data_IF_300283623749
#
_entry.id   IF_300283623749
#
_cell.length_a   1.000
_cell.length_b   1.000
_cell.length_c   1.000
_cell.angle_alpha   90.00
_cell.angle_beta   90.00
_cell.angle_gamma   90.00
#
_symmetry.space_group_name_H-M   'P 1'
#
loop_
_entity.id
_entity.type
_entity.pdbx_description
1 polymer ?
#
# COMPACT_ATOMS: atom_id res chain seq x y z
N UNK A 1 -9.25 -4.86 34.78
CA UNK A 1 -10.28 -4.64 33.28
C UNK A 1 -9.41 -3.31 32.69
N UNK A 2 -8.73 -3.79 31.75
CA UNK A 2 -7.81 -2.40 30.77
C UNK A 2 -9.21 -2.02 30.64
N UNK A 3 -8.87 -0.56 30.67
CA UNK A 3 -10.02 0.54 29.53
C UNK A 3 -9.74 0.44 28.14
N UNK A 4 -10.78 0.06 27.65
CA UNK A 4 -10.87 0.23 25.68
C UNK A 4 -9.62 1.99 25.56
N UNK A 5 -9.31 1.22 24.85
CA UNK A 5 -7.92 2.64 24.14
C UNK A 5 -7.52 3.33 24.87
N UNK A 6 -7.02 2.67 25.50
CA UNK A 6 -6.09 2.99 26.98
C UNK A 6 -4.43 3.87 25.53
N UNK A 7 -3.67 4.33 26.58
CA UNK A 7 -2.16 4.62 26.38
C UNK A 7 -1.64 3.41 25.76
N UNK A 8 -1.97 2.22 26.55
CA UNK A 8 -1.01 0.89 26.55
C UNK A 8 -2.13 0.06 25.43
N UNK A 9 -3.03 0.58 25.01
CA UNK A 9 -3.53 -0.27 23.68
C UNK A 9 -2.82 -1.07 22.98
N UNK A 10 -2.82 -2.69 23.07
CA UNK A 10 -2.41 -3.87 22.33
C UNK A 10 -1.23 -3.92 23.39
N UNK A 11 -0.57 -3.07 24.17
CA UNK A 11 0.84 -3.57 24.56
C UNK A 11 0.09 -4.31 26.18
N UNK A 12 0.74 -5.66 26.14
CA UNK A 12 0.32 -6.55 27.11
C UNK A 12 1.10 -6.66 28.13
N UNK A 13 2.65 -6.17 27.83
CA UNK A 13 3.89 -5.80 28.97
C UNK A 13 4.79 -5.29 29.38
N UNK A 14 5.43 -5.52 29.86
CA UNK A 14 5.89 -3.59 30.16
C UNK A 14 7.42 -3.77 29.26
N UNK A 15 7.90 -4.75 28.89
CA UNK A 15 8.65 -4.30 27.89
C UNK A 15 8.28 -4.07 26.16
N UNK A 16 6.98 -4.32 25.91
CA UNK A 16 6.23 -4.03 25.30
C UNK A 16 6.04 -2.49 25.04
N UNK A 17 5.46 -1.85 26.50
CA UNK A 17 5.23 -0.62 27.05
C UNK A 17 6.27 0.30 26.21
N UNK A 18 7.38 -0.26 27.16
CA UNK A 18 8.49 0.12 26.85
C UNK A 18 9.18 0.64 25.48
N UNK A 19 8.88 -0.33 24.72
CA UNK A 19 9.42 -0.34 23.73
C UNK A 19 8.23 0.62 22.47
N UNK A 20 7.34 0.57 22.67
CA UNK A 20 6.49 1.70 22.49
C UNK A 20 6.85 3.20 22.75
N UNK A 21 6.40 2.91 23.58
CA UNK A 21 6.54 4.68 24.05
C UNK A 21 8.01 5.16 24.50
N UNK A 22 8.92 5.07 24.78
CA UNK A 22 10.28 4.99 24.37
C UNK A 22 10.68 5.49 23.21
N UNK A 23 10.80 4.04 22.12
CA UNK A 23 11.03 4.21 20.99
C UNK A 23 10.57 4.53 19.80
N UNK A 24 9.06 3.46 19.42
CA UNK A 24 8.07 3.68 18.08
C UNK A 24 7.28 4.42 18.40
N UNK A 25 6.96 5.37 19.17
CA UNK A 25 5.78 6.25 19.55
C UNK A 25 6.57 7.81 19.24
N UNK A 26 8.14 8.12 19.48
CA UNK A 26 8.89 9.51 19.14
C UNK A 26 9.24 9.06 17.50
N UNK A 27 9.38 7.82 16.95
CA UNK A 27 10.13 7.90 15.78
C UNK A 27 9.35 8.29 14.41
N UNK A 28 9.30 9.11 13.53
CA UNK A 28 8.77 9.48 12.49
C UNK A 28 8.02 8.95 11.61
N UNK A 29 7.09 9.09 10.82
CA UNK A 29 6.35 7.92 9.47
C UNK A 29 7.14 8.27 8.39
N UNK A 30 7.30 7.15 7.30
CA UNK A 30 7.27 7.56 6.55
C UNK A 30 6.70 6.27 5.67
N UNK A 31 5.89 6.48 4.98
CA UNK A 31 5.14 5.83 3.95
C UNK A 31 5.26 5.81 2.79
N UNK A 32 6.13 5.00 2.66
CA UNK A 32 6.75 4.37 0.91
C UNK A 32 5.76 4.01 -0.08
N UNK A 33 4.43 3.56 0.32
CA UNK A 33 2.98 3.11 -0.42
C UNK A 33 1.79 3.93 -0.25
N UNK A 34 1.31 4.56 -0.52
CA UNK A 34 -0.53 4.80 -0.93
C UNK A 34 -0.57 5.51 -1.76
N UNK A 35 -1.98 5.45 -2.15
CA UNK A 35 -3.10 5.69 -2.98
C UNK A 35 -3.73 7.42 -2.56
N UNK A 36 -3.14 8.20 -1.92
CA UNK A 36 -2.86 9.55 -1.39
C UNK A 36 -3.15 10.46 -3.26
N UNK A 37 -4.49 10.93 -3.16
CA UNK A 37 -4.02 11.69 -3.91
C UNK A 37 -3.12 13.18 -4.06
N UNK A 38 -2.29 13.05 -5.04
CA UNK A 38 -1.11 14.28 -5.05
C UNK A 38 -2.04 15.47 -5.26
N UNK A 39 -2.90 15.63 -5.83
CA UNK A 39 -3.48 16.90 -5.90
C UNK A 39 -3.79 17.64 -4.49
N UNK A 40 -4.99 16.51 -3.57
CA UNK A 40 -5.19 17.09 -2.46
C UNK A 40 -3.96 17.73 -1.74
N UNK A 41 -2.60 16.93 -2.05
CA UNK A 41 -1.75 17.86 -1.20
C UNK A 41 -1.42 18.84 -1.75
N UNK A 42 -1.05 19.03 -2.86
CA UNK A 42 -0.34 20.49 -3.63
C UNK A 42 -1.90 21.51 -3.38
N UNK A 43 -2.95 21.86 -3.74
CA UNK A 43 -3.83 22.35 -2.89
C UNK A 43 -4.24 22.47 -1.84
N UNK A 44 -3.66 21.82 -0.52
CA UNK A 44 -3.60 21.79 0.56
C UNK A 44 -5.18 21.36 1.22
N UNK A 45 -5.81 20.81 0.39
CA UNK A 45 -7.69 20.33 0.68
C UNK A 45 -7.68 20.47 2.12
N UNK A 46 -8.85 21.38 2.20
CA UNK A 46 -9.58 21.20 3.03
C UNK A 46 -10.72 20.84 3.18
N UNK A 47 -11.31 20.10 4.26
CA UNK A 47 -12.65 18.86 4.24
C UNK A 47 -14.11 19.81 4.64
N UNK A 48 -14.75 19.36 4.42
CA UNK A 48 -15.60 20.11 5.00
C UNK A 48 -16.83 19.60 5.81
N UNK A 49 -16.47 18.32 6.22
CA UNK A 49 -16.78 17.65 7.34
C UNK A 49 -16.25 16.13 7.49
N UNK A 50 -16.62 15.32 8.46
CA UNK A 50 -16.50 13.60 8.17
C UNK A 50 -16.55 12.88 7.66
N UNK A 51 -18.14 12.93 6.99
CA UNK A 51 -18.33 12.01 6.02
C UNK A 51 -16.89 11.65 4.64
N UNK A 52 -16.58 13.29 4.46
CA UNK A 52 -15.79 13.43 3.06
C UNK A 52 -14.48 12.98 3.48
N UNK A 53 -13.72 13.48 5.07
CA UNK A 53 -11.98 12.78 4.88
C UNK A 53 -12.55 11.50 5.29
N UNK A 54 -13.42 10.79 5.70
CA UNK A 54 -13.48 9.50 6.66
C UNK A 54 -14.21 8.06 5.69
N UNK A 55 -15.44 8.60 5.27
CA UNK A 55 -15.86 7.80 4.30
C UNK A 55 -15.77 7.95 2.74
N UNK A 56 -14.47 8.93 2.30
CA UNK A 56 -14.98 9.39 0.94
C UNK A 56 -13.88 8.24 0.48
N UNK A 57 -13.02 7.01 1.58
CA UNK A 57 -11.98 6.46 0.86
C UNK A 57 -11.70 5.27 2.24
N UNK A 58 -10.81 4.65 1.05
CA UNK A 58 -11.17 3.50 1.30
C UNK A 58 -12.28 2.57 2.03
N UNK A 59 -12.07 1.29 0.64
CA UNK A 59 -13.90 0.85 0.94
C UNK A 59 -14.18 -0.51 1.70
N UNK A 60 -12.81 0.11 2.35
CA UNK A 60 -13.88 -1.23 3.94
C UNK A 60 -14.29 -1.10 4.58
N UNK A 61 -14.80 0.33 4.65
CA UNK A 61 -15.96 0.93 5.53
C UNK A 61 -17.60 0.64 5.19
N UNK A 62 -17.84 0.92 3.70
CA UNK A 62 -18.38 0.70 2.85
C UNK A 62 -18.81 -0.75 3.00
N UNK A 63 -17.79 -1.46 2.82
CA UNK A 63 -18.30 -3.56 2.48
C UNK A 63 -18.59 -3.57 4.13
N UNK A 64 -18.19 -2.67 5.15
CA UNK A 64 -18.85 -3.75 6.31
C UNK A 64 -20.16 -2.79 6.35
N UNK A 65 -20.67 -1.48 5.91
CA UNK A 65 -21.60 -0.90 6.01
C UNK A 65 -22.59 -2.15 4.84
N UNK A 66 -22.27 -2.69 3.94
CA UNK A 66 -23.03 -3.33 2.93
C UNK A 66 -23.56 -4.82 3.64
N UNK A 67 -21.93 -5.53 5.06
CA UNK A 67 -22.31 -6.54 5.59
C UNK A 67 -23.34 -6.10 6.43
N UNK A 68 -23.53 -5.31 7.02
CA UNK A 68 -24.69 -4.31 8.30
C UNK A 68 -25.89 -4.31 7.66
N UNK A 69 -26.18 -4.69 6.25
CA UNK A 69 -27.49 -4.35 5.48
C UNK A 69 -27.56 -3.31 5.05
N UNK A 70 -26.93 -2.26 5.36
CA UNK A 70 -26.78 -0.82 4.82
C UNK A 70 -27.41 -0.64 3.80
N UNK A 71 -28.57 0.21 3.35
CA UNK A 71 -28.81 0.65 2.13
C UNK A 71 -27.52 1.50 0.87
N UNK A 72 -27.49 1.32 -0.31
CA UNK A 72 -26.27 1.68 -1.08
C UNK A 72 -26.52 3.41 -0.84
N UNK A 73 -27.93 3.86 -0.99
CA UNK A 73 -27.95 4.78 -0.81
C UNK A 73 -27.14 5.74 0.47
N UNK A 74 -26.68 5.24 1.35
CA UNK A 74 -25.89 5.37 2.56
C UNK A 74 -24.69 5.53 2.60
N UNK A 75 -24.14 4.77 1.27
CA UNK A 75 -22.69 4.75 1.60
C UNK A 75 -22.50 4.96 0.12
N UNK A 76 -22.61 4.76 -0.83
CA UNK A 76 -22.33 5.27 -2.15
C UNK A 76 -23.57 6.51 -3.27
N UNK A 77 -24.71 6.50 -2.65
CA UNK A 77 -25.31 7.10 -2.91
C UNK A 77 -25.57 8.41 -2.88
N UNK A 78 -26.92 9.32 -3.11
CA UNK A 78 -27.31 10.21 -2.57
C UNK A 78 -27.67 10.74 -1.15
N UNK A 79 -27.20 9.93 -0.17
CA UNK A 79 -27.96 10.14 1.02
C UNK A 79 -26.89 11.87 1.51
N UNK A 80 -27.67 12.45 2.32
CA UNK A 80 -26.83 13.66 3.13
C UNK A 80 -25.06 13.17 3.74
N UNK A 81 -24.31 13.90 4.06
CA UNK A 81 -23.12 13.44 4.55
C UNK A 81 -23.68 13.13 5.98
N UNK A 82 -23.99 13.79 6.81
CA UNK A 82 -24.88 13.63 7.95
C UNK A 82 -25.23 12.41 8.12
N UNK A 83 -26.01 12.27 7.49
CA UNK A 83 -27.20 10.35 6.95
C UNK A 83 -25.71 9.71 6.82
N UNK A 84 -25.29 9.13 6.07
CA UNK A 84 -24.16 8.57 5.77
C UNK A 84 -23.48 8.42 7.29
N UNK A 85 -22.58 9.00 7.82
CA UNK A 85 -22.15 9.11 9.12
C UNK A 85 -22.96 8.47 10.25
N UNK A 86 -24.40 9.21 10.36
CA UNK A 86 -24.92 8.49 11.66
C UNK A 86 -24.99 7.08 11.11
N UNK A 87 -25.63 6.80 9.69
CA UNK A 87 -25.29 5.57 9.66
C UNK A 87 -24.27 4.39 9.88
N UNK A 88 -23.03 4.97 9.53
CA UNK A 88 -21.72 3.79 9.32
C UNK A 88 -21.27 4.19 11.51
N UNK A 89 -21.96 5.46 12.61
CA UNK A 89 -21.47 5.06 13.82
C UNK A 89 -22.87 3.96 14.17
N UNK A 90 -23.84 4.00 13.67
CA UNK A 90 -25.14 3.03 14.19
C UNK A 90 -24.16 1.37 13.93
N UNK A 91 -23.83 0.97 12.99
CA UNK A 91 -23.04 -0.20 12.73
C UNK A 91 -22.05 -0.59 12.68
N UNK A 92 -21.04 0.23 13.18
CA UNK A 92 -19.99 0.62 13.63
C UNK A 92 -19.67 0.11 15.25
N UNK A 93 -20.89 0.48 15.85
CA UNK A 93 -21.22 0.62 17.22
C UNK A 93 -21.65 -1.35 17.95
N UNK A 94 -21.56 -1.63 16.27
CA UNK A 94 -21.80 -3.39 16.91
C UNK A 94 -20.59 -4.67 16.18
N UNK A 95 -19.45 -3.56 16.03
CA UNK A 95 -17.87 -4.31 15.30
C UNK A 95 -17.60 -4.95 16.09
N UNK A 96 -17.70 -5.39 16.89
CA UNK A 96 -16.71 -6.41 17.77
C UNK A 96 -16.00 -7.18 16.76
N UNK A 97 -14.28 -7.47 17.20
CA UNK A 97 -13.35 -7.98 16.75
C UNK A 97 -13.38 -7.50 15.04
N UNK A 98 -14.11 -6.51 14.29
CA UNK A 98 -13.20 -5.86 12.81
C UNK A 98 -12.46 -5.00 13.33
N UNK A 99 -11.19 -4.52 12.51
CA UNK A 99 -10.47 -4.00 12.93
C UNK A 99 -10.92 -2.28 12.62
N UNK A 100 -12.01 -2.00 11.72
CA UNK A 100 -12.58 -0.53 11.99
C UNK A 100 -12.72 -0.07 13.02
N UNK A 101 -13.38 -0.87 14.34
CA UNK A 101 -13.50 -0.79 15.34
C UNK A 101 -12.00 -0.14 16.26
N UNK A 102 -11.11 -0.32 15.64
CA UNK A 102 -10.03 0.17 16.12
C UNK A 102 -9.07 1.05 15.61
N UNK A 103 -9.76 1.18 14.23
CA UNK A 103 -9.23 2.20 13.30
C UNK A 103 -9.88 4.03 13.57
N UNK A 104 -11.17 3.76 13.44
CA UNK A 104 -11.84 4.19 14.10
C UNK A 104 -11.85 5.02 15.25
N UNK A 105 -11.53 4.59 16.22
CA UNK A 105 -11.18 5.41 17.82
C UNK A 105 -10.15 5.58 17.80
N UNK A 106 -9.01 5.28 16.90
CA UNK A 106 -7.93 5.63 16.69
C UNK A 106 -7.82 6.78 16.29
N UNK A 107 -8.36 7.32 15.15
CA UNK A 107 -8.45 8.01 14.56
C UNK A 107 -9.48 9.41 14.86
N UNK A 108 -10.34 9.03 15.67
CA UNK A 108 -10.83 9.53 16.35
C UNK A 108 -10.57 10.31 18.06
N UNK A 109 -9.48 9.52 18.63
CA UNK A 109 -8.34 10.00 19.68
C UNK A 109 -7.54 11.11 18.93
N UNK A 110 -6.88 10.60 17.93
CA UNK A 110 -5.62 11.65 17.28
C UNK A 110 -5.97 12.54 16.40
N UNK A 111 -6.92 12.52 15.74
CA UNK A 111 -7.39 13.85 14.82
C UNK A 111 -8.28 14.94 15.35
N UNK A 112 -9.18 14.25 16.04
CA UNK A 112 -10.45 15.02 16.21
C UNK A 112 -10.74 14.41 18.21
N UNK A 113 -9.86 14.53 18.95
CA UNK A 113 -9.47 14.68 20.38
C UNK A 113 -11.20 13.83 20.87
N UNK A 114 -11.87 12.87 20.14
CA UNK A 114 -13.00 12.34 20.80
C UNK A 114 -12.50 10.72 21.73
N UNK A 115 -12.46 10.86 22.30
CA UNK A 115 -12.81 9.86 23.25
C UNK A 115 -13.57 8.58 23.20
N UNK A 116 -15.73 8.88 23.67
CA UNK A 116 -16.03 8.07 23.65
C UNK A 116 -16.27 6.88 22.63
N UNK A 117 -16.78 5.99 22.88
CA UNK A 117 -17.02 5.16 21.70
C UNK A 117 -18.13 5.20 20.66
N UNK A 118 -17.35 5.20 19.49
CA UNK A 118 -18.88 5.95 18.29
C UNK A 118 -19.72 4.60 18.10
N UNK A 119 -21.25 4.98 18.48
CA UNK A 119 -22.20 4.14 18.22
C UNK A 119 -23.88 5.21 17.88
N UNK A 120 -24.40 4.70 17.67
CA UNK A 120 -25.85 5.23 17.74
C UNK A 120 -26.43 6.57 18.17
N UNK A 121 -25.86 6.47 19.74
CA UNK A 121 -26.19 7.33 20.93
C UNK A 121 -25.11 8.89 20.81
N UNK A 122 -23.81 8.51 20.58
CA UNK A 122 -22.83 9.43 20.52
C UNK A 122 -22.42 9.60 18.83
N UNK A 123 -23.10 9.50 17.90
CA UNK A 123 -23.16 9.89 16.67
C UNK A 123 -23.04 11.12 16.38
N UNK A 124 -23.81 11.81 17.22
CA UNK A 124 -24.85 13.36 16.91
C UNK A 124 -23.33 14.32 17.56
N UNK A 125 -22.94 13.89 18.71
CA UNK A 125 -21.86 14.57 19.17
C UNK A 125 -20.31 13.97 18.47
N UNK A 126 -20.11 13.14 18.24
CA UNK A 126 -19.18 12.73 17.34
C UNK A 126 -19.05 14.05 15.87
N UNK A 127 -20.58 13.69 15.50
CA UNK A 127 -20.00 14.68 13.84
C UNK A 127 -19.87 16.54 14.24
N UNK A 128 -20.95 16.74 15.78
CA UNK A 128 -20.48 18.02 15.88
C UNK A 128 -18.97 18.24 16.22
N UNK A 129 -18.14 17.42 17.12
CA UNK A 129 -16.82 17.66 17.61
C UNK A 129 -16.17 17.63 15.84
N UNK A 130 -16.00 16.40 15.51
CA UNK A 130 -15.27 16.23 14.35
C UNK A 130 -15.35 17.38 13.47
N UNK A 131 -16.47 18.19 13.09
CA UNK A 131 -16.65 19.07 12.19
C UNK A 131 -15.99 20.35 12.51
N UNK A 132 -16.14 20.58 14.01
CA UNK A 132 -15.85 21.62 14.48
C UNK A 132 -13.84 21.59 14.53
N UNK A 133 -13.63 20.98 14.59
CA UNK A 133 -11.63 20.12 14.50
C UNK A 133 -12.05 20.28 13.13
N UNK A 134 -12.54 20.09 12.55
CA UNK A 134 -12.44 20.52 10.42
C UNK A 134 -12.26 21.59 10.34
N UNK A 135 -13.02 22.30 10.91
CA UNK A 135 -13.18 24.05 10.66
C UNK A 135 -11.52 24.52 10.62
N UNK A 136 -10.59 23.75 11.48
CA UNK A 136 -9.91 24.42 11.89
C UNK A 136 -8.53 24.49 10.70
N UNK A 137 -7.46 25.54 10.78
CA UNK A 137 -6.21 25.55 10.03
C UNK A 137 -5.52 24.41 10.48
N UNK A 138 -5.49 23.97 11.11
CA UNK A 138 -4.51 22.39 11.50
C UNK A 138 -5.30 21.11 11.13
N UNK A 139 -6.11 21.14 10.20
CA UNK A 139 -6.88 20.27 9.65
C UNK A 139 -7.27 19.57 8.22
N UNK A 140 -5.80 20.92 7.58
CA UNK A 140 -6.41 20.67 6.08
C UNK A 140 -5.19 19.34 5.99
N UNK A 141 -5.05 19.29 4.27
CA UNK A 141 -4.41 17.94 3.95
C UNK A 141 -2.72 17.62 4.20
N UNK A 142 -2.54 18.73 4.17
CA UNK A 142 -1.10 19.16 4.51
C UNK A 142 -1.17 18.55 6.06
N UNK A 143 -1.83 19.28 6.90
CA UNK A 143 -1.39 19.59 8.70
C UNK A 143 -1.49 18.08 8.98
N UNK A 144 -2.59 17.50 8.61
CA UNK A 144 -2.82 15.79 8.92
C UNK A 144 -1.55 15.23 9.00
N UNK A 145 -1.10 15.48 7.30
CA UNK A 145 0.28 14.72 7.17
C UNK A 145 1.84 15.16 8.26
N UNK A 146 1.45 16.40 8.95
CA UNK A 146 2.67 16.77 9.43
C UNK A 146 2.40 16.32 11.25
N UNK A 147 0.89 16.64 11.80
CA UNK A 147 0.18 15.95 12.89
C UNK A 147 1.00 14.43 13.38
N UNK A 148 1.09 14.01 11.88
CA UNK A 148 1.28 12.50 12.23
C UNK A 148 2.77 12.18 11.81
N UNK A 149 3.46 13.35 11.93
CA UNK A 149 4.82 12.90 12.07
C UNK A 149 5.52 12.49 10.60
N UNK A 150 4.78 12.22 9.43
CA UNK A 150 5.61 12.00 8.34
C UNK A 150 5.94 12.98 7.74
N UNK A 151 7.76 12.16 7.21
CA UNK A 151 8.67 13.21 6.88
C UNK A 151 8.52 12.94 5.04
N UNK A 152 8.36 11.35 4.51
CA UNK A 152 7.94 11.33 3.40
C UNK A 152 7.02 10.30 3.12
N UNK A 153 6.18 10.63 1.74
CA UNK A 153 4.71 9.71 1.24
C UNK A 153 4.84 9.56 0.00
N UNK A 154 4.97 8.48 -0.43
CA UNK A 154 5.10 7.60 -1.60
C UNK A 154 3.38 7.50 -2.52
N UNK A 155 3.38 8.18 -3.51
CA UNK A 155 2.05 7.91 -3.75
C UNK A 155 2.21 6.63 -5.28
N UNK A 156 0.95 6.39 -5.64
CA UNK A 156 1.09 5.31 -6.55
C UNK A 156 0.69 6.03 -8.11
N UNK A 157 1.55 6.47 -8.91
CA UNK A 157 1.03 6.89 -10.08
C UNK A 157 1.41 5.96 -11.63
N UNK A 158 0.43 6.71 -12.60
CA UNK A 158 0.77 5.80 -13.75
C UNK A 158 1.51 6.20 -15.02
N UNK A 159 2.70 5.16 -15.56
CA UNK A 159 3.25 6.05 -16.53
C UNK A 159 3.35 7.42 -17.21
N UNK A 160 1.85 7.44 -17.94
CA UNK A 160 1.53 8.19 -18.69
C UNK A 160 1.07 9.87 -17.68
N UNK A 161 1.38 9.53 -16.44
CA UNK A 161 0.99 10.61 -15.80
C UNK A 161 2.00 11.77 -15.86
N UNK A 162 1.69 13.33 -15.76
CA UNK A 162 2.41 14.58 -15.99
C UNK A 162 3.22 14.88 -14.61
N UNK A 163 3.06 14.01 -13.60
CA UNK A 163 3.26 14.76 -12.40
C UNK A 163 3.79 15.90 -11.85
N UNK A 164 2.62 16.91 -12.18
CA UNK A 164 2.50 18.00 -12.32
C UNK A 164 2.41 18.60 -10.53
N UNK A 165 1.84 17.89 -9.75
CA UNK A 165 1.18 18.01 -8.41
C UNK A 165 2.90 17.50 -7.27
N UNK A 166 3.52 16.70 -7.93
CA UNK A 166 4.69 15.94 -7.17
C UNK A 166 5.87 17.56 -7.14
N UNK A 167 5.69 17.69 -8.74
CA UNK A 167 6.68 18.68 -8.63
C UNK A 167 6.44 20.07 -8.23
N UNK A 168 4.72 21.12 -7.99
CA UNK A 168 4.90 21.46 -7.55
C UNK A 168 4.61 21.67 -6.06
N UNK A 169 4.62 20.60 -5.37
CA UNK A 169 5.01 20.30 -3.75
C UNK A 169 6.52 20.57 -3.71
N UNK A 170 7.16 19.92 -4.57
CA UNK A 170 8.90 19.80 -4.45
C UNK A 170 9.38 21.33 -4.49
N UNK A 171 9.02 22.09 -5.50
CA UNK A 171 9.15 23.56 -5.50
C UNK A 171 8.62 24.48 -4.18
N UNK A 172 7.19 23.68 -3.56
CA UNK A 172 7.14 24.36 -2.34
C UNK A 172 7.87 24.71 -1.09
N UNK A 173 7.86 25.39 -1.12
CA UNK A 173 9.07 25.87 0.22
C UNK A 173 8.72 25.98 1.52
N UNK A 174 7.28 25.79 1.96
CA UNK A 174 6.05 26.16 2.78
C UNK A 174 5.72 24.29 3.30
N UNK A 175 6.17 23.42 2.43
CA UNK A 175 5.85 22.42 2.69
C UNK A 175 6.97 21.29 2.59
N UNK A 176 7.41 21.34 3.83
CA UNK A 176 8.80 20.81 4.22
C UNK A 176 8.84 18.65 3.52
N UNK A 177 7.58 17.88 3.93
CA UNK A 177 7.53 16.28 3.86
C UNK A 177 7.77 16.07 2.40
N UNK A 178 8.51 15.14 2.06
CA UNK A 178 8.55 14.45 0.66
C UNK A 178 7.73 14.03 -0.45
N UNK A 179 6.88 14.22 -0.92
CA UNK A 179 5.97 13.70 -1.73
C UNK A 179 6.71 13.02 -3.33
N UNK A 180 7.01 11.62 -3.33
CA UNK A 180 7.68 11.46 -4.52
C UNK A 180 6.58 10.37 -4.81
N UNK A 181 6.82 9.87 -6.27
CA UNK A 181 5.69 8.92 -6.82
C UNK A 181 6.51 7.70 -6.93
N UNK A 182 5.53 6.48 -6.85
CA UNK A 182 6.00 5.36 -7.24
C UNK A 182 5.43 4.86 -8.98
N UNK A 183 6.29 4.52 -9.64
CA UNK A 183 5.91 4.15 -11.10
C UNK A 183 5.09 2.80 -11.25
N UNK A 184 3.35 2.77 -11.57
CA UNK A 184 3.05 1.42 -11.54
C UNK A 184 2.46 1.11 -13.13
N UNK A 185 2.93 0.57 -13.73
CA UNK A 185 2.89 0.26 -15.29
C UNK A 185 1.65 -0.60 -15.93
N UNK A 186 0.81 -1.11 -14.66
CA UNK A 186 -0.81 -2.20 -14.38
C UNK A 186 -1.09 -2.44 -15.88
N UNK A 187 -1.59 -1.15 -16.13
CA UNK A 187 -2.30 -0.54 -17.79
C UNK A 187 -1.35 -0.66 -19.08
N UNK A 188 -0.20 -0.34 -19.15
CA UNK A 188 1.02 -0.97 -20.02
C UNK A 188 0.95 -3.05 -20.28
N UNK A 189 1.02 -3.32 -18.97
CA UNK A 189 1.22 -4.76 -18.83
C UNK A 189 -0.20 -5.67 -19.30
N UNK A 190 -1.49 -4.91 -19.09
CA UNK A 190 -2.94 -5.14 -19.29
C UNK A 190 -3.32 -5.21 -21.12
N UNK A 191 -2.72 -5.45 -21.38
CA UNK A 191 -3.18 -6.07 -23.23
C UNK A 191 -4.47 -6.50 -23.29
N UNK A 192 -4.86 -7.87 -22.15
CA UNK A 192 -6.29 -8.69 -22.10
C UNK A 192 -7.33 -7.74 -22.11
N UNK A 193 -6.87 -6.31 -21.55
CA UNK A 193 -7.92 -5.29 -21.65
C UNK A 193 -8.55 -4.62 -22.50
N UNK A 194 -10.14 -4.56 -22.78
CA UNK A 194 -10.61 -3.47 -23.73
C UNK A 194 -9.91 -2.29 -24.46
N UNK A 195 -9.59 -1.71 -22.87
CA UNK A 195 -8.95 -0.33 -22.90
C UNK A 195 -7.68 -0.14 -23.36
N UNK A 196 -6.88 -0.96 -23.55
CA UNK A 196 -5.34 -1.47 -23.60
C UNK A 196 -5.11 -0.24 -24.95
N UNK A 197 -5.70 -0.14 -25.93
CA UNK A 197 -5.37 0.48 -27.41
C UNK A 197 -5.56 1.81 -27.21
N UNK A 198 -6.47 2.70 -26.29
CA UNK A 198 -6.58 3.73 -25.88
C UNK A 198 -5.76 4.34 -25.03
N UNK A 199 -5.14 3.34 -24.02
CA UNK A 199 -4.31 3.57 -23.19
C UNK A 199 -2.63 3.51 -23.85
N UNK A 200 -2.15 2.90 -24.83
CA UNK A 200 -1.03 2.96 -25.79
C UNK A 200 -1.05 4.44 -26.01
N UNK A 201 -2.42 4.91 -26.90
CA UNK A 201 -1.83 6.23 -27.61
C UNK A 201 -2.06 7.05 -26.65
N UNK A 202 -2.24 7.04 -25.37
CA UNK A 202 -1.67 8.05 -24.09
C UNK A 202 -0.31 7.77 -23.76
N UNK A 203 0.08 6.37 -24.03
CA UNK A 203 1.49 6.67 -23.91
C UNK A 203 2.35 6.87 -24.60
N UNK A 204 1.89 6.72 -26.02
CA UNK A 204 2.86 7.24 -26.91
C UNK A 204 2.89 9.18 -27.13
N UNK A 205 1.93 9.60 -26.73
CA UNK A 205 1.63 10.87 -26.50
C UNK A 205 2.36 11.45 -25.03
N UNK A 206 2.51 10.87 -23.65
CA UNK A 206 3.32 11.16 -22.72
C UNK A 206 4.97 10.77 -23.08
N UNK A 207 5.45 9.91 -23.53
CA UNK A 207 6.33 9.73 -23.95
C UNK A 207 7.21 10.51 -25.53
N UNK A 208 6.00 10.55 -26.08
CA UNK A 208 6.11 11.43 -27.34
C UNK A 208 6.97 9.99 -28.73
N UNK A 209 7.22 8.88 -27.95
CA UNK A 209 7.34 7.47 -29.10
C UNK A 209 6.24 7.23 -29.38
N UNK A 210 6.12 6.93 -30.84
CA UNK A 210 5.54 5.78 -31.69
C UNK A 210 5.52 4.41 -31.48
N UNK A 211 4.58 3.92 -30.79
CA UNK A 211 4.52 2.05 -30.58
C UNK A 211 3.83 1.46 -31.07
N UNK A 212 5.03 0.62 -32.15
CA UNK A 212 4.12 0.26 -33.23
C UNK A 212 4.48 -1.62 -33.27
N UNK A 213 5.85 -1.47 -32.41
CA UNK A 213 6.05 -2.97 -31.74
C UNK A 213 6.50 -2.87 -30.58
N UNK A 214 6.73 -4.32 -29.65
CA UNK A 214 6.86 -4.57 -28.29
C UNK A 214 8.11 -3.31 -27.91
N UNK A 215 8.94 -3.74 -29.23
CA UNK A 215 10.28 -3.04 -28.84
C UNK A 215 10.21 -1.63 -28.39
N UNK A 216 8.98 -0.58 -28.99
CA UNK A 216 9.03 0.58 -29.14
C UNK A 216 7.96 0.88 -27.87
N UNK A 217 7.15 -0.19 -27.27
CA UNK A 217 6.54 -0.14 -25.81
C UNK A 217 7.76 -0.34 -24.70
N UNK A 218 8.42 -0.96 -25.15
CA UNK A 218 9.91 -1.21 -23.76
C UNK A 218 10.63 0.73 -24.24
N UNK A 219 11.10 1.34 -25.16
CA UNK A 219 11.47 2.31 -25.29
C UNK A 219 10.62 3.61 -24.76
N UNK A 220 9.14 3.30 -25.01
CA UNK A 220 8.41 4.74 -24.43
C UNK A 220 8.40 4.46 -22.62
N UNK A 221 8.58 3.14 -22.11
CA UNK A 221 8.13 2.98 -21.22
C UNK A 221 9.59 3.18 -20.17
N UNK A 222 10.84 3.13 -20.84
CA UNK A 222 12.26 4.23 -20.50
C UNK A 222 11.79 5.26 -20.58
N UNK A 223 11.25 5.78 -21.20
CA UNK A 223 11.70 7.02 -21.25
C UNK A 223 10.71 7.87 -20.23
N UNK A 224 9.50 7.15 -19.78
CA UNK A 224 8.69 7.44 -18.97
C UNK A 224 9.34 7.16 -17.41
N UNK A 225 9.80 6.20 -16.80
CA UNK A 225 11.01 5.45 -15.90
C UNK A 225 12.05 6.81 -15.69
N UNK A 226 12.58 7.38 -17.05
CA UNK A 226 13.75 8.69 -16.82
C UNK A 226 12.84 9.89 -16.30
N UNK A 227 11.50 9.96 -16.81
CA UNK A 227 10.86 10.97 -16.21
C UNK A 227 10.34 11.36 -14.85
N UNK A 228 10.06 10.19 -14.27
CA UNK A 228 9.79 9.59 -12.91
C UNK A 228 11.05 9.61 -11.98
N UNK A 229 12.25 8.96 -12.90
CA UNK A 229 13.36 9.30 -11.83
C UNK A 229 13.75 10.89 -11.84
N UNK A 230 13.86 11.96 -12.89
CA UNK A 230 13.77 13.32 -12.34
C UNK A 230 12.81 14.14 -11.29
N UNK A 231 11.88 13.56 -11.05
CA UNK A 231 10.95 13.46 -10.07
C UNK A 231 11.32 13.15 -8.74
N UNK A 232 12.34 11.93 -8.55
CA UNK A 232 12.71 11.31 -7.48
C UNK A 232 12.45 10.00 -7.12
N UNK A 233 11.71 9.73 -8.22
CA UNK A 233 10.97 8.02 -8.38
C UNK A 233 12.00 7.09 -7.42
N UNK A 234 12.63 6.32 -6.81
CA UNK A 234 13.20 5.13 -6.34
C UNK A 234 12.04 3.47 -6.45
N UNK A 235 10.67 3.89 -6.43
CA UNK A 235 9.88 2.65 -6.11
C UNK A 235 9.21 2.42 -7.33
N UNK A 236 9.09 1.37 -8.07
CA UNK A 236 8.05 0.44 -8.56
C UNK A 236 6.67 -0.30 -7.79
N UNK A 237 5.31 -0.35 -8.65
CA UNK A 237 4.69 -0.95 -7.83
C UNK A 237 3.82 -1.80 -9.46
N UNK A 238 3.65 -3.32 -8.85
CA UNK A 238 2.54 -3.93 -10.02
C UNK A 238 1.02 -5.02 -9.09
N UNK A 239 0.17 -4.72 -9.73
CA UNK A 239 -0.46 -5.19 -9.45
C UNK A 239 -1.01 -6.46 -9.83
N UNK A 240 -0.71 -7.73 -10.07
CA UNK A 240 -0.90 -9.01 -10.13
C UNK A 240 -1.89 -9.90 -9.69
N UNK A 241 -2.60 -10.97 -10.76
CA UNK A 241 -3.11 -12.12 -10.38
C UNK A 241 -1.99 -12.78 -9.47
N UNK A 242 -1.24 -13.50 -9.86
CA UNK A 242 -0.17 -14.29 -9.47
C UNK A 242 1.19 -13.46 -10.19
N UNK A 243 1.99 -13.95 -9.52
CA UNK A 243 3.56 -13.93 -10.01
C UNK A 243 3.86 -15.45 -11.02
N UNK A 244 3.71 -14.68 -12.59
CA UNK A 244 3.45 -15.97 -13.20
C UNK A 244 4.71 -15.86 -14.16
N UNK A 245 5.21 -17.21 -14.85
CA UNK A 245 6.25 -17.03 -15.44
C UNK A 245 6.01 -18.04 -16.35
N UNK A 246 6.13 -17.48 -17.78
CA UNK A 246 5.25 -18.42 -19.07
C UNK A 246 6.42 -17.58 -20.04
N UNK A 247 7.51 -17.98 -19.99
CA UNK A 247 8.95 -17.68 -20.87
C UNK A 247 8.20 -18.00 -22.39
N UNK A 248 8.73 -17.05 -23.27
CA UNK A 248 8.68 -17.00 -24.80
C UNK A 248 10.04 -16.41 -25.19
N UNK A 249 10.46 -16.62 -26.78
CA UNK A 249 10.90 -15.81 -27.43
C UNK A 249 10.44 -14.47 -28.04
N UNK A 250 11.07 -13.68 -28.08
CA UNK A 250 11.10 -12.47 -28.30
C UNK A 250 10.41 -12.05 -29.81
N UNK A 251 10.27 -13.21 -31.11
CA UNK A 251 9.49 -13.33 -31.83
C UNK A 251 7.98 -13.49 -31.73
N UNK A 252 8.43 -14.59 -30.74
CA UNK A 252 6.70 -14.83 -30.23
C UNK A 252 5.86 -13.86 -28.90
N UNK A 253 6.66 -13.15 -28.44
CA UNK A 253 6.25 -11.44 -28.14
C UNK A 253 5.55 -10.36 -28.88
N UNK A 254 6.61 -10.08 -29.72
CA UNK A 254 6.11 -9.63 -31.14
C UNK A 254 5.31 -9.34 -31.76
N UNK A 255 5.17 -10.85 -31.82
CA UNK A 255 3.91 -11.36 -32.85
C UNK A 255 2.31 -11.07 -31.97
N UNK A 256 2.23 -11.97 -30.54
CA UNK A 256 1.30 -11.51 -29.63
C UNK A 256 1.13 -9.71 -29.48
N UNK A 257 2.21 -8.67 -29.73
CA UNK A 257 2.21 -7.64 -29.68
C UNK A 257 0.87 -7.04 -30.57
N UNK A 258 1.67 -7.45 -32.20
CA UNK A 258 1.16 -7.10 -33.31
C UNK A 258 -0.37 -7.87 -33.70
N UNK A 259 -0.73 -8.59 -32.40
CA UNK A 259 -2.14 -8.96 -32.89
C UNK A 259 -2.82 -8.16 -32.08
N UNK A 260 -2.43 -7.77 -30.85
CA UNK A 260 -3.09 -6.79 -30.02
C UNK A 260 -3.30 -5.63 -30.74
N UNK A 261 -2.51 -5.08 -31.42
CA UNK A 261 -2.23 -4.47 -32.05
C UNK A 261 -3.29 -4.01 -33.10
N UNK A 262 -3.47 -5.33 -33.99
CA UNK A 262 -4.73 -4.96 -35.27
C UNK A 262 -5.88 -5.18 -34.45
N UNK A 263 -6.39 -5.19 -32.87
CA UNK A 263 -7.34 -5.21 -31.98
C UNK A 263 -7.84 -6.48 -31.63
N UNK A 264 -7.10 -7.56 -32.04
CA UNK A 264 -7.48 -8.95 -31.43
C UNK A 264 -7.00 -8.95 -30.38
N UNK A 265 -7.35 -10.00 -29.65
CA UNK A 265 -7.95 -10.20 -28.14
C UNK A 265 -6.64 -11.94 -28.04
N UNK A 266 -5.70 -11.54 -26.84
CA UNK A 266 -4.81 -12.54 -26.61
C UNK A 266 -5.28 -13.80 -26.19
N UNK A 267 -4.95 -15.08 -26.76
CA UNK A 267 -5.49 -16.26 -25.69
C UNK A 267 -4.93 -16.29 -24.25
N UNK A 268 -4.94 -16.99 -23.53
CA UNK A 268 -4.63 -16.46 -22.02
C UNK A 268 -3.00 -17.01 -21.79
N UNK A 269 -2.62 -17.90 -22.54
CA UNK A 269 -0.85 -18.48 -22.78
C UNK A 269 -0.30 -17.07 -23.67
N UNK A 270 -0.70 -16.68 -24.25
CA UNK A 270 -0.02 -15.65 -25.39
C UNK A 270 -0.68 -14.09 -24.00
N UNK A 271 -1.48 -13.94 -23.21
CA UNK A 271 -1.02 -12.55 -22.39
C UNK A 271 -0.23 -13.22 -21.51
N UNK A 272 -0.03 -14.82 -20.91
CA UNK A 272 0.97 -14.67 -19.77
C UNK A 272 2.39 -14.71 -20.13
N UNK A 273 2.40 -14.99 -21.33
CA UNK A 273 3.87 -14.84 -22.42
C UNK A 273 3.96 -13.63 -22.36
N UNK A 274 3.40 -12.83 -22.56
CA UNK A 274 3.63 -11.00 -22.65
C UNK A 274 3.71 -10.60 -21.53
N UNK A 275 3.16 -10.75 -20.34
CA UNK A 275 3.03 -10.60 -19.01
C UNK A 275 4.56 -10.87 -18.12
N UNK A 276 5.11 -12.10 -18.53
CA UNK A 276 6.26 -12.37 -17.91
C UNK A 276 7.38 -11.44 -18.64
N UNK A 277 7.30 -11.81 -20.19
CA UNK A 277 8.64 -10.22 -20.96
C UNK A 277 8.20 -9.14 -20.24
N UNK A 278 7.31 -8.50 -20.43
CA UNK A 278 6.99 -7.20 -19.75
C UNK A 278 7.78 -6.91 -18.41
N UNK A 279 6.85 -7.80 -17.25
CA UNK A 279 7.86 -7.98 -15.87
C UNK A 279 9.07 -8.07 -16.08
N UNK A 280 9.55 -9.04 -16.63
CA UNK A 280 10.84 -9.08 -17.06
C UNK A 280 12.14 -8.32 -17.31
N UNK A 281 11.25 -7.10 -18.41
CA UNK A 281 12.05 -5.98 -18.64
C UNK A 281 11.98 -5.22 -17.36
N UNK A 282 10.76 -4.84 -17.39
CA UNK A 282 11.06 -3.42 -16.25
C UNK A 282 11.53 -3.88 -15.10
N UNK A 283 11.42 -4.88 -14.34
CA UNK A 283 12.57 -5.44 -13.41
C UNK A 283 13.49 -5.31 -13.74
N UNK A 284 14.87 -5.66 -14.78
CA UNK A 284 16.07 -5.37 -14.88
C UNK A 284 15.90 -3.74 -15.48
N UNK A 285 15.15 -3.06 -16.02
CA UNK A 285 15.13 -1.38 -15.67
C UNK A 285 15.17 -1.10 -14.70
N UNK A 286 14.30 -1.47 -13.57
CA UNK A 286 14.91 -1.18 -12.26
C UNK A 286 15.85 -1.94 -11.89
N UNK A 287 16.12 -2.49 -11.95
CA UNK A 287 17.80 -2.83 -11.37
C UNK A 287 18.99 -2.00 -11.79
N UNK A 288 18.66 -1.48 -13.07
CA UNK A 288 19.65 -0.30 -13.71
C UNK A 288 19.63 0.98 -13.10
N UNK A 289 18.20 1.07 -12.50
CA UNK A 289 17.82 2.36 -11.82
C UNK A 289 18.32 2.33 -10.12
N UNK A 290 18.48 1.19 -9.74
CA UNK A 290 18.43 1.14 -8.28
C UNK A 290 17.01 1.43 -7.71
N UNK A 291 15.81 1.28 -8.20
CA UNK A 291 14.43 0.93 -7.80
C UNK A 291 13.92 -0.07 -7.13
N UNK A 292 13.36 0.08 -6.02
CA UNK A 292 12.65 -1.29 -5.77
C UNK A 292 11.82 -1.64 -6.36
N UNK A 293 11.40 -3.27 -6.81
CA UNK A 293 10.22 -3.77 -7.39
C UNK A 293 9.18 -4.25 -6.54
N UNK A 294 7.98 -3.64 -5.99
CA UNK A 294 7.22 -4.17 -5.54
C UNK A 294 6.19 -5.01 -6.17
N UNK A 295 6.01 -5.74 -5.70
CA UNK A 295 4.94 -7.37 -6.24
C UNK A 295 3.47 -7.50 -5.46
N UNK A 296 2.14 -7.09 -5.30
CA UNK A 296 1.04 -6.93 -5.27
C UNK A 296 0.67 -7.94 -5.80
N UNK A 297 0.06 -9.01 -5.19
CA UNK A 297 -0.63 -10.37 -6.09
C UNK A 297 -1.74 -11.37 -5.07
N UNK A 298 -2.54 -11.67 -5.61
CA UNK A 298 -3.35 -12.55 -5.28
C UNK A 298 -4.80 -11.61 -4.99
N UNK A 299 -5.33 -11.17 -5.54
CA UNK A 299 -6.82 -10.47 -5.73
C UNK A 299 -7.54 -10.95 -6.96
N UNK A 300 -8.49 -11.39 -6.90
CA UNK A 300 -9.76 -11.59 -7.77
C UNK A 300 -10.85 -10.22 -7.51
N UNK A 301 -10.87 -9.33 -8.72
CA UNK A 301 -11.10 -8.32 -8.87
C UNK A 301 -12.43 -8.30 -9.21
N UNK A 302 -13.53 -7.41 -9.23
CA UNK A 302 -14.92 -7.03 -10.08
C UNK A 302 -16.01 -8.15 -9.54
N UNK A 303 -15.61 -8.75 -8.44
CA UNK A 303 -16.67 -10.24 -8.40
C UNK A 303 -18.14 -9.82 -8.79
N UNK A 304 -19.04 -8.66 -8.06
CA UNK A 304 -19.76 -8.44 -8.27
C UNK A 304 -20.35 -7.56 -9.56
N UNK A 305 -20.61 -8.06 -10.32
CA UNK A 305 -20.77 -7.21 -11.87
C UNK A 305 -21.94 -6.47 -11.87
N UNK A 306 -23.18 -6.90 -11.64
CA UNK A 306 -23.75 -5.55 -11.13
C UNK A 306 -23.56 -4.41 -10.62
N UNK A 307 -22.67 -4.49 -9.99
CA UNK A 307 -22.35 -3.04 -9.16
C UNK A 307 -20.75 -2.88 -9.80
N UNK A 308 -20.52 -3.58 -10.22
CA UNK A 308 -19.44 -2.95 -11.08
C UNK A 308 -19.80 -1.78 -12.46
N UNK A 309 -20.76 -2.78 -13.01
CA UNK A 309 -21.30 -1.61 -14.13
C UNK A 309 -22.33 -0.06 -13.29
N UNK A 310 -22.67 -0.09 -12.14
CA UNK A 310 -23.66 0.93 -11.72
C UNK A 310 -21.95 1.74 -11.04
N UNK A 311 -21.13 1.41 -10.56
CA UNK A 311 -19.88 1.84 -8.89
C UNK A 311 -18.81 1.92 -10.04
N UNK A 312 -18.61 1.35 -10.80
CA UNK A 312 -17.06 1.08 -11.63
C UNK A 312 -16.07 -0.03 -10.54
N UNK A 313 -14.75 0.04 -11.00
CA UNK A 313 -13.51 -0.65 -10.41
C UNK A 313 -13.56 0.10 -8.21
N UNK A 314 -12.61 -0.72 -7.56
CA UNK A 314 -12.36 -0.11 -6.66
C UNK A 314 -13.23 0.07 -5.78
N UNK A 315 -14.51 0.01 -6.02
CA UNK A 315 -15.69 -0.17 -4.87
C UNK A 315 -15.92 -1.06 -3.53
N UNK A 316 -15.43 -1.41 -3.00
CA UNK A 316 -15.02 -2.79 -2.31
C UNK A 316 -15.90 -4.32 -2.89
N UNK A 317 -15.57 -4.66 -3.82
CA UNK A 317 -16.21 -6.22 -4.27
C UNK A 317 -14.79 -6.79 -4.93
N UNK A 318 -13.70 -6.61 -4.46
CA UNK A 318 -12.70 -7.59 -4.44
C UNK A 318 -12.54 -8.53 -3.36
N UNK A 319 -11.65 -9.74 -3.81
CA UNK A 319 -11.28 -10.71 -2.71
C UNK A 319 -10.18 -11.55 -2.85
N UNK A 320 -9.49 -11.90 -1.48
CA UNK A 320 -8.75 -13.16 -2.12
C UNK A 320 -8.88 -14.08 -2.62
N UNK A 321 -8.05 -14.16 -4.14
CA UNK A 321 -7.61 -15.50 -4.61
C UNK A 321 -6.43 -16.44 -4.13
N UNK A 322 -6.88 -17.76 -4.12
CA UNK A 322 -5.55 -18.82 -4.20
C UNK A 322 -5.05 -19.66 -5.39
N UNK A 323 -4.95 -19.36 -6.32
CA UNK A 323 -4.33 -19.41 -7.78
C UNK A 323 -2.86 -18.73 -7.58
N UNK A 324 -2.13 -19.23 -7.01
CA UNK A 324 -0.66 -18.36 -6.68
C UNK A 324 0.50 -19.70 -6.80
N UNK A 325 1.13 -18.74 -7.78
CA UNK A 325 2.47 -20.47 -7.64
C UNK A 325 3.77 -20.17 -7.21
N UNK A 326 4.09 -20.47 -5.83
CA UNK A 326 5.52 -20.13 -5.54
C UNK A 326 7.06 -20.68 -6.75
N UNK A 327 6.18 -21.49 -7.13
CA UNK A 327 7.86 -21.85 -8.37
C UNK A 327 7.80 -20.75 -9.25
N UNK A 328 6.47 -20.42 -10.16
CA UNK A 328 6.84 -19.49 -11.17
C UNK A 328 7.24 -18.25 -10.37
N UNK A 329 7.02 -17.95 -9.14
CA UNK A 329 7.71 -16.82 -8.41
C UNK A 329 9.33 -17.14 -7.98
N UNK A 330 9.46 -18.10 -7.97
CA UNK A 330 10.87 -18.28 -7.98
C UNK A 330 11.69 -18.51 -8.82
N UNK A 331 11.10 -19.21 -10.18
CA UNK A 331 11.25 -19.16 -11.87
C UNK A 331 11.10 -17.50 -12.18
N UNK A 332 10.38 -16.87 -12.00
CA UNK A 332 11.05 -15.14 -12.52
C UNK A 332 11.71 -14.38 -11.15
N UNK A 333 12.24 -14.68 -10.47
CA UNK A 333 13.10 -14.21 -9.68
C UNK A 333 14.80 -14.82 -10.47
N UNK A 334 14.91 -16.25 -10.35
CA UNK A 334 15.71 -16.56 -10.86
C UNK A 334 16.23 -16.04 -12.48
N UNK A 335 15.29 -15.64 -12.63
CA UNK A 335 15.30 -15.24 -14.27
C UNK A 335 15.48 -13.90 -14.51
N UNK A 336 15.99 -13.52 -13.44
CA UNK A 336 16.47 -11.91 -13.43
C UNK A 336 17.87 -11.87 -12.31
N UNK A 337 17.90 -12.93 -11.18
CA UNK A 337 19.15 -13.42 -10.52
C UNK A 337 20.02 -14.12 -11.48
N UNK A 338 20.20 -14.78 -12.44
CA UNK A 338 20.74 -15.19 -13.30
C UNK A 338 21.89 -14.40 -14.54
N UNK A 339 21.37 -13.49 -14.23
CA UNK A 339 21.91 -12.09 -15.34
C UNK A 339 22.55 -11.03 -14.75
N UNK A 340 22.27 -11.10 -13.13
CA UNK A 340 22.76 -9.90 -11.98
C UNK A 340 21.96 -8.93 -12.20
N UNK A 341 20.49 -8.89 -12.28
CA UNK A 341 19.43 -7.67 -12.70
C UNK A 341 18.09 -7.79 -12.22
N UNK A 342 18.39 -8.68 -10.99
CA UNK A 342 17.12 -8.52 -10.11
C UNK A 342 17.35 -7.45 -9.01
N UNK A 343 16.23 -6.69 -8.70
CA UNK A 343 16.54 -5.32 -8.12
C UNK A 343 16.02 -6.07 -6.42
N UNK A 344 16.25 -4.77 -5.64
CA UNK A 344 15.73 -5.05 -4.56
C UNK A 344 14.10 -5.17 -4.87
N UNK A 345 13.82 -6.43 -3.57
CA UNK A 345 12.39 -6.79 -4.48
C UNK A 345 11.53 -7.05 -3.17
N UNK A 346 10.32 -6.57 -3.00
CA UNK A 346 8.90 -6.69 -2.24
C UNK A 346 7.84 -7.14 -2.60
N UNK A 347 7.26 -8.44 -1.48
CA UNK A 347 6.84 -9.50 -2.18
C UNK A 347 5.36 -9.16 -1.04
N UNK A 348 3.90 -9.07 -1.88
CA UNK A 348 3.45 -8.90 -1.01
C UNK A 348 1.86 -9.92 -1.82
N UNK A 349 1.13 -11.10 -0.39
CA UNK A 349 0.40 -11.68 -1.25
C UNK A 349 -0.70 -10.97 -0.17
N UNK A 350 -1.84 -11.32 -0.93
CA UNK A 350 -3.13 -10.90 -0.62
C UNK A 350 -3.74 -12.22 0.28
N UNK A 351 -3.10 -13.66 0.07
CA UNK A 351 -3.30 -14.66 0.39
C UNK A 351 -2.85 -14.80 1.48
N UNK A 352 -3.07 -15.10 3.11
CA UNK A 352 -2.08 -15.24 4.26
C UNK A 352 -1.82 -16.55 4.31
N UNK A 353 -2.15 -17.37 3.40
CA UNK A 353 -1.05 -19.15 3.39
C UNK A 353 -0.11 -19.13 2.86
N UNK A 354 0.03 -17.80 1.96
CA UNK A 354 1.30 -17.35 1.20
C UNK A 354 2.62 -17.17 2.09
N UNK A 355 2.34 -16.58 3.27
CA UNK A 355 3.38 -15.98 3.98
C UNK A 355 4.89 -16.81 4.08
N UNK A 356 4.53 -18.32 4.45
CA UNK A 356 5.67 -19.54 4.48
C UNK A 356 6.65 -19.94 3.18
N UNK A 357 5.43 -19.92 2.34
CA UNK A 357 6.19 -19.93 1.16
C UNK A 357 7.08 -18.59 0.14
N UNK A 358 6.95 -17.79 0.51
CA UNK A 358 7.52 -16.04 0.24
C UNK A 358 8.65 -16.28 1.20
N UNK A 359 8.44 -16.76 2.05
CA UNK A 359 9.62 -16.85 3.21
C UNK A 359 10.70 -17.53 3.10
N UNK A 360 10.17 -18.53 2.51
CA UNK A 360 11.09 -20.07 1.96
C UNK A 360 12.08 -18.96 0.59
N UNK A 361 11.34 -18.86 -0.05
CA UNK A 361 11.74 -18.02 -1.36
C UNK A 361 13.07 -16.86 -1.41
N UNK A 362 12.43 -15.82 0.05
CA UNK A 362 13.20 -14.93 0.09
C UNK A 362 14.71 -15.55 0.70
N UNK A 363 14.98 -16.59 1.05
CA UNK A 363 16.55 -16.47 1.34
C UNK A 363 17.18 -17.34 0.17
N UNK A 364 16.70 -17.30 -0.57
CA UNK A 364 16.98 -17.94 -2.37
C UNK A 364 17.99 -17.00 -3.16
N UNK A 365 17.24 -15.66 -2.74
CA UNK A 365 18.09 -14.19 -3.71
C UNK A 365 17.93 -12.97 -2.75
N UNK A 366 18.91 -13.61 -1.73
CA UNK A 366 19.72 -12.51 -0.88
C UNK A 366 21.12 -12.33 -1.43
N UNK A 367 21.61 -10.95 -1.25
CA UNK A 367 23.03 -11.09 -1.63
C UNK A 367 23.46 -9.72 -0.51
N UNK A 368 24.81 -9.17 -0.77
CA UNK A 368 25.08 -8.07 -0.22
C UNK A 368 25.17 -6.30 -0.80
N UNK A 369 23.92 -6.55 -1.64
CA UNK A 369 23.68 -5.22 -2.33
C UNK A 369 22.92 -4.09 -1.60
N UNK A 370 21.57 -5.19 -0.74
CA UNK A 370 20.99 -4.83 0.76
C UNK A 370 20.82 -5.48 1.79
N UNK A 371 20.40 -4.88 2.93
CA UNK A 371 19.79 -5.91 4.06
C UNK A 371 18.51 -6.56 3.60
N UNK A 372 18.22 -7.33 3.42
CA UNK A 372 17.39 -8.20 3.01
C UNK A 372 16.57 -7.54 1.81
N UNK A 373 17.77 -7.71 1.17
CA UNK A 373 17.58 -7.45 -0.29
C UNK A 373 15.89 -8.06 -0.98
N UNK A 374 15.10 -9.07 -0.64
CA UNK A 374 14.15 -9.95 -0.97
C UNK A 374 13.56 -9.26 0.56
N UNK A 375 12.11 -8.56 0.08
CA UNK A 375 11.53 -8.54 1.34
C UNK A 375 10.28 -9.36 1.33
N UNK A 376 9.19 -9.41 2.23
CA UNK A 376 7.90 -10.12 2.37
C UNK A 376 7.65 -8.95 2.34
N UNK A 377 6.46 -8.08 2.02
CA UNK A 377 6.28 -6.56 2.43
C UNK A 377 5.07 -6.94 4.02
N UNK A 378 4.71 -6.11 4.14
CA UNK A 378 3.63 -6.01 5.64
C UNK A 378 2.13 -6.49 5.03
N UNK A 379 1.66 -7.06 6.18
CA UNK A 379 0.61 -7.85 5.85
C UNK A 379 -0.58 -6.84 4.91
N UNK A 380 -0.73 -7.12 4.08
CA UNK A 380 -1.48 -6.37 3.15
C UNK A 380 -2.89 -6.53 3.19
N UNK A 381 -3.54 -5.34 2.66
CA UNK A 381 -4.95 -4.99 2.68
C UNK A 381 -6.48 -5.75 3.86
N UNK A 382 -6.66 -6.85 3.04
CA UNK A 382 -7.52 -8.09 4.36
C UNK A 382 -6.62 -8.55 5.36
N UNK A 383 -5.30 -8.22 5.37
CA UNK A 383 -4.55 -9.50 6.49
C UNK A 383 -3.91 -7.90 7.55
N UNK A 384 -4.23 -6.71 6.66
CA UNK A 384 -3.98 -5.37 7.68
C UNK A 384 -4.47 -5.24 8.98
N UNK A 385 -4.17 -5.94 9.31
CA UNK A 385 -4.98 -5.67 10.98
C UNK A 385 -4.14 -7.04 12.31
N UNK A 386 -4.72 -6.62 13.36
CA UNK A 386 -3.45 -7.54 14.40
C UNK A 386 -3.23 -8.69 13.59
N UNK A 387 -4.24 -9.96 13.96
CA UNK A 387 -4.11 -10.77 13.41
C UNK A 387 -2.89 -11.21 12.43
N UNK A 388 -3.37 -10.43 10.99
CA UNK A 388 -2.63 -10.84 9.61
C UNK A 388 -1.04 -9.98 10.19
N UNK A 389 -0.77 -9.17 11.07
CA UNK A 389 0.33 -8.37 10.89
C UNK A 389 1.28 -9.70 11.96
N UNK A 390 0.11 -10.34 13.04
CA UNK A 390 0.95 -10.93 13.96
C UNK A 390 1.67 -12.60 12.77
N UNK A 391 0.84 -12.66 12.25
CA UNK A 391 0.61 -13.93 11.06
C UNK A 391 2.07 -13.82 10.17
N UNK A 392 1.81 -12.65 9.77
CA UNK A 392 2.84 -11.99 8.37
C UNK A 392 4.22 -11.70 9.25
N UNK A 393 4.38 -11.05 10.33
CA UNK A 393 5.45 -11.10 11.30
C UNK A 393 6.43 -12.38 11.73
N UNK A 394 5.54 -12.99 12.61
CA UNK A 394 6.32 -14.27 13.14
C UNK A 394 6.32 -15.41 11.90
N UNK A 395 6.11 -15.43 10.82
CA UNK A 395 6.56 -15.76 9.34
C UNK A 395 8.14 -15.22 9.02
N UNK A 396 7.79 -13.96 8.93
CA UNK A 396 9.12 -13.13 8.52
C UNK A 396 9.99 -13.27 9.51
N UNK A 397 10.23 -13.54 10.67
CA UNK A 397 10.90 -13.87 12.16
C UNK A 397 11.46 -14.84 11.99
N UNK A 398 10.43 -16.01 11.62
CA UNK A 398 11.01 -17.71 11.83
C UNK A 398 12.14 -18.30 10.06
N UNK A 399 11.67 -17.23 8.99
CA UNK A 399 12.24 -17.66 7.60
C UNK A 399 13.11 -16.50 7.05
N UNK A 400 12.93 -15.52 7.74
CA UNK A 400 13.54 -14.41 7.15
C UNK A 400 14.54 -13.32 8.05
N UNK A 401 14.49 -12.33 8.02
CA UNK A 401 15.16 -11.40 8.82
C UNK A 401 14.40 -10.36 9.33
N UNK A 402 13.84 -10.30 10.02
CA UNK A 402 12.70 -9.17 11.24
C UNK A 402 13.25 -8.02 11.61
N UNK A 403 14.77 -8.16 11.66
CA UNK A 403 15.44 -6.80 12.12
C UNK A 403 15.80 -5.73 10.73
N UNK A 404 15.98 -6.86 9.85
CA UNK A 404 15.85 -5.79 8.38
C UNK A 404 14.20 -5.65 7.46
N UNK A 405 13.15 -5.69 8.29
CA UNK A 405 12.19 -5.83 7.69
C UNK A 405 12.07 -3.83 7.04
N UNK A 406 11.26 -4.04 6.28
CA UNK A 406 11.10 -2.27 6.04
C UNK A 406 9.79 -1.59 6.79
N UNK A 407 9.19 -2.47 7.37
CA UNK A 407 8.65 -2.04 7.70
C UNK A 407 6.63 -1.66 7.26
N UNK A 408 5.85 -0.94 7.68
CA UNK A 408 4.51 -0.29 7.40
C UNK A 408 4.51 0.81 6.28
N UNK A 409 3.94 0.17 5.21
CA UNK A 409 2.78 1.76 4.89
C UNK A 409 1.36 1.73 4.98
N UNK A 410 0.97 2.50 4.74
CA UNK A 410 -0.75 3.02 4.97
C UNK A 410 -1.14 2.00 3.51
N UNK A 411 -1.16 2.42 2.32
CA UNK A 411 -1.70 1.35 1.37
C UNK A 411 -2.87 2.27 1.22
N UNK A 412 -3.08 3.20 1.37
CA UNK A 412 -4.82 4.05 2.36
C UNK A 412 -4.86 5.55 0.93
N UNK A 413 -6.04 5.74 0.80
CA UNK A 413 -6.55 7.17 0.18
C UNK A 413 -6.41 8.00 0.97
N UNK A 414 -6.82 8.02 2.29
CA UNK A 414 -7.09 8.76 3.32
C UNK A 414 -6.18 9.53 4.31
N UNK A 415 -5.99 10.41 4.10
CA UNK A 415 -4.87 11.32 5.28
C UNK A 415 -5.37 10.90 6.57
N UNK A 416 -6.43 10.57 7.33
CA UNK A 416 -6.21 9.84 8.73
C UNK A 416 -5.84 8.37 9.03
N UNK A 417 -5.27 8.15 7.65
CA UNK A 417 -4.78 6.25 7.62
C UNK A 417 -3.32 5.98 8.46
N UNK A 418 -2.63 7.47 8.90
CA UNK A 418 -1.53 6.96 9.59
C UNK A 418 -1.48 6.62 11.02
N UNK A 419 -2.43 6.57 11.61
CA UNK A 419 -3.09 5.46 13.05
C UNK A 419 -2.91 4.03 12.46
N UNK A 420 -2.77 3.71 11.61
CA UNK A 420 -2.30 2.47 10.71
C UNK A 420 -0.69 2.12 11.08
N UNK A 421 -0.14 2.91 11.30
CA UNK A 421 1.23 2.64 11.73
C UNK A 421 1.40 2.90 13.05
N UNK A 422 0.62 3.62 13.75
CA UNK A 422 0.37 3.54 15.29
C UNK A 422 0.11 1.80 15.54
N UNK A 423 -1.12 1.69 14.93
CA UNK A 423 -1.46 0.11 15.04
C UNK A 423 -0.40 -0.57 14.78
N UNK A 424 0.38 -0.86 13.94
CA UNK A 424 1.46 -1.33 13.43
C UNK A 424 2.68 -2.07 14.47
N UNK A 425 2.89 -0.60 15.03
CA UNK A 425 3.71 -0.13 16.06
C UNK A 425 3.57 -0.55 16.82
N UNK A 426 2.31 -0.74 17.58
CA UNK A 426 2.04 -0.80 18.92
C UNK A 426 2.02 -2.85 18.58
N UNK A 427 1.35 -3.47 17.49
CA UNK A 427 1.34 -4.31 17.47
C UNK A 427 2.70 -5.28 17.26
N UNK A 428 4.00 -4.84 16.76
CA UNK A 428 5.08 -4.86 16.66
C UNK A 428 5.79 -4.75 18.20
N UNK A 429 5.77 -4.25 18.57
CA UNK A 429 6.24 -3.74 19.87
C UNK A 429 5.88 -5.29 21.05
N UNK A 430 4.36 -5.37 20.76
CA UNK A 430 3.86 -6.28 21.82
C UNK A 430 4.37 -7.38 21.01
N UNK A 431 4.62 -8.19 20.05
CA UNK A 431 5.02 -9.36 19.29
C UNK A 431 7.04 -9.29 19.87
N UNK A 432 7.52 -8.34 19.54
CA UNK A 432 9.06 -8.27 20.31
C UNK A 432 8.87 -8.49 21.55
N UNK A 433 8.17 -7.59 22.25
CA UNK A 433 7.91 -7.42 24.02
C UNK A 433 7.22 -9.31 24.44
N UNK A 434 6.50 -9.91 23.83
CA UNK A 434 6.11 -11.54 24.74
C UNK A 434 7.51 -12.32 24.29
N UNK A 435 8.22 -11.85 22.59
CA UNK A 435 9.31 -12.83 23.12
C UNK A 435 10.47 -12.92 23.95
N UNK A 436 10.53 -11.51 24.29
CA UNK A 436 11.43 -10.87 25.69
C UNK A 436 10.93 -11.76 27.02
N UNK A 437 9.65 -11.24 26.82
CA UNK A 437 8.85 -11.88 28.79
C UNK A 437 9.19 -13.49 28.48
N UNK A 438 9.35 -13.74 27.38
CA UNK A 438 9.07 -15.43 27.91
C UNK A 438 10.57 -16.07 27.66
N UNK A 439 11.12 -15.32 27.51
CA UNK A 439 13.29 -15.95 27.24
C UNK A 439 13.53 -16.08 25.90
N UNK A 440 12.56 -15.99 25.25
CA UNK A 440 13.09 -15.87 23.45
C UNK A 440 13.69 -15.11 22.97
N UNK A 441 14.21 -14.10 23.37
CA UNK A 441 14.99 -12.96 23.49
C UNK A 441 16.10 -12.56 24.54
N UNK A 442 17.08 -11.86 24.66
CA UNK A 442 16.83 -11.22 25.38
C UNK A 442 16.89 -10.16 25.99
N UNK A 443 16.72 -9.10 27.02
CA UNK A 443 16.51 -8.03 27.30
C UNK A 443 17.30 -7.03 27.19
N UNK A 444 17.84 -6.26 25.86
CA UNK A 444 18.81 -5.59 25.77
C UNK A 444 17.76 -4.16 25.12
N UNK A 445 17.61 -3.47 25.96
CA UNK A 445 17.12 -1.93 25.18
C UNK A 445 17.36 -1.58 24.45
N UNK A 446 19.25 -1.68 24.34
CA UNK A 446 19.97 -0.71 22.99
C UNK A 446 19.48 -1.53 21.54
N UNK A 447 19.71 -2.83 21.60
CA UNK A 447 19.79 -3.57 20.40
C UNK A 447 17.93 -3.39 20.13
N UNK A 448 17.51 -3.69 21.12
CA UNK A 448 15.29 -3.65 20.87
C UNK A 448 14.88 -2.34 20.97
N UNK A 449 15.63 -1.75 20.90
CA UNK A 449 15.64 -0.02 20.46
C UNK A 449 16.09 0.20 19.20
N UNK A 450 17.17 -0.15 18.58
CA UNK A 450 17.26 0.15 17.41
C UNK A 450 16.74 -0.53 16.08
N UNK A 451 16.37 -1.96 16.38
CA UNK A 451 15.31 -3.04 16.26
C UNK A 451 14.08 -2.34 15.72
N UNK A 452 13.52 -1.54 17.29
CA UNK A 452 12.15 -0.87 16.65
C UNK A 452 12.03 0.19 15.88
N UNK A 453 13.18 1.36 16.26
CA UNK A 453 13.48 2.63 15.06
C UNK A 453 13.46 2.39 13.59
N UNK A 454 14.33 1.08 13.61
CA UNK A 454 14.63 0.51 11.78
C UNK A 454 13.83 0.06 11.36
N UNK A 455 13.16 -1.12 11.96
CA UNK A 455 11.86 -1.18 11.79
C UNK A 455 10.58 -0.45 11.20
N UNK A 456 10.34 1.09 12.29
CA UNK A 456 9.22 1.79 12.10
C UNK A 456 9.78 3.10 11.05
N UNK A 457 10.94 3.21 10.64
CA UNK A 457 11.19 4.63 9.74
C UNK A 457 12.66 3.76 8.99
N UNK A 458 13.71 3.48 9.73
CA UNK A 458 15.29 3.59 9.40
C UNK A 458 15.87 2.50 8.03
N UNK A 459 14.85 1.65 8.17
CA UNK A 459 15.19 0.56 7.02
C UNK A 459 14.48 0.99 5.77
N UNK A 460 13.60 1.64 6.02
CA UNK A 460 12.42 1.80 4.87
C UNK A 460 13.75 2.59 4.31
N UNK A 461 14.10 4.10 5.08
CA UNK A 461 14.95 4.97 4.21
C UNK A 461 15.98 4.55 3.38
N UNK A 462 16.86 3.51 4.33
CA UNK A 462 18.24 3.33 3.34
C UNK A 462 18.01 2.05 2.18
N UNK A 463 16.47 1.15 2.77
CA UNK A 463 16.55 0.12 1.77
C UNK A 463 16.01 1.02 0.11
N UNK A 464 15.10 1.99 0.74
CA UNK A 464 14.66 2.55 -1.13
C UNK A 464 15.80 3.95 -1.57
N UNK A 465 16.81 4.17 -0.35
CA UNK A 465 17.37 5.40 -0.94
C UNK A 465 16.80 6.62 -0.80
N UNK A 466 15.95 6.56 -0.16
CA UNK A 466 14.98 7.97 -0.05
C UNK A 466 16.22 9.08 0.88
N UNK A 467 15.43 10.46 -0.02
CA UNK A 467 16.63 11.45 0.18
C UNK A 467 16.25 12.26 1.40
N UNK A 468 16.56 11.44 2.96
CA UNK A 468 16.01 12.17 3.56
C UNK A 468 17.07 12.05 5.01
#
# INVERSE_FOLDING_TARGET
MKAFMDQDFLLSNPTSVKLYHEYAEVTPILDYHCHINPKEIAEDRKFDNITQVWLGGDHYKWRYMRSCGVEEKYITGDAGDKEKFLKWAEVLGKAIGNPLYHWSHLELQRYFDFHKPLNKNTAEEAWEVCNAALSRDDMSARNLIRRSNVTLVCTTDDPIDDLQYHKQIAEDSTFEVKVLPAFRPDKAMNLEKESYLDYLSQLEKASGISIKSFRDLKKALADRMDYFAKMGCTVSDHGLEYVMYEPGTQEQVEKIFAKRLAGELPSRSEELRFKTEFLLYVSREYAKRNWVLQLHYGVKRDNNVKQFKLLGPDTGYDCIQNKTSAAELADFLNALAVTDKLPKTIIYSLNPTDNAYIGTILGCFQNSEAVAKIQQGSAWWFNDHKIGMQEQMASLASLGNLSGFVGMLTDSRSFLSYTRHEYFRRILCNYMGTLVENGEFPEDYEILGEIVKDISYYNAVRYFKFPL
#
